data_IF_298136505193
#
_entry.id   IF_298136505193
#
_cell.length_a   1.000
_cell.length_b   1.000
_cell.length_c   1.000
_cell.angle_alpha   90.00
_cell.angle_beta   90.00
_cell.angle_gamma   90.00
#
_symmetry.space_group_name_H-M   'P 1'
#
loop_
_entity.id
_entity.type
_entity.pdbx_description
1 polymer ?
#
# COMPACT_ATOMS: atom_id res chain seq x y z
N UNK A 1 0.03 -4.37 4.43
CA UNK A 1 1.06 -5.34 4.72
C UNK A 1 1.10 -6.62 3.66
N UNK A 2 -0.27 -7.23 3.07
CA UNK A 2 -0.20 -7.71 2.07
C UNK A 2 0.68 -7.82 0.59
N UNK A 3 0.66 -6.35 0.39
CA UNK A 3 1.52 -5.82 -0.77
C UNK A 3 2.68 -6.79 -0.42
N UNK A 4 3.08 -6.03 0.73
CA UNK A 4 4.90 -6.63 1.26
C UNK A 4 4.86 -7.95 0.99
N UNK A 5 4.35 -8.68 2.08
CA UNK A 5 4.16 -10.21 1.76
C UNK A 5 3.88 -10.98 0.32
N UNK A 6 3.50 -10.44 -0.84
CA UNK A 6 3.61 -10.63 -1.64
C UNK A 6 5.20 -9.99 -2.62
N UNK A 7 5.32 -9.41 -2.02
CA UNK A 7 6.66 -8.57 -2.70
C UNK A 7 7.34 -9.78 -2.36
N UNK A 8 7.77 -10.39 -1.15
CA UNK A 8 8.74 -11.36 -0.77
C UNK A 8 8.64 -12.44 -1.07
N UNK A 9 7.32 -13.23 -1.40
CA UNK A 9 6.98 -14.23 -2.12
C UNK A 9 6.58 -14.47 -3.23
N UNK A 10 7.98 -14.63 -4.12
CA UNK A 10 7.55 -14.19 -5.60
C UNK A 10 6.66 -15.03 -6.59
N UNK A 11 6.06 -14.84 -7.38
CA UNK A 11 4.62 -15.78 -8.12
C UNK A 11 3.35 -15.61 -7.47
N UNK A 12 3.12 -14.90 -6.26
CA UNK A 12 2.05 -14.59 -5.97
C UNK A 12 1.28 -12.77 -6.30
N UNK A 13 0.24 -12.53 -6.05
CA UNK A 13 -0.38 -11.22 -6.13
C UNK A 13 -1.22 -10.47 -4.82
N UNK A 14 -1.23 -9.29 -4.95
CA UNK A 14 -2.12 -9.33 -3.98
C UNK A 14 -3.25 -8.22 -3.87
N UNK A 15 -4.03 -8.31 -3.58
CA UNK A 15 -4.90 -6.98 -3.73
C UNK A 15 -5.40 -6.67 -2.70
N UNK A 16 -5.77 -5.30 -2.69
CA UNK A 16 -5.94 -4.53 -1.55
C UNK A 16 -6.61 -3.32 -1.73
N UNK A 17 -7.55 -2.65 -0.25
CA UNK A 17 -8.92 -1.55 -0.48
C UNK A 17 -7.94 -0.73 0.33
N UNK A 18 -7.59 0.39 0.36
CA UNK A 18 -7.33 1.40 1.10
C UNK A 18 -5.77 1.44 1.39
N UNK A 19 -4.98 0.69 0.66
CA UNK A 19 -3.67 0.44 1.42
C UNK A 19 -3.23 1.75 2.09
N UNK A 20 -2.37 1.88 2.62
CA UNK A 20 -1.69 2.86 3.34
C UNK A 20 -0.14 2.06 2.82
N UNK A 21 0.87 3.51 2.14
CA UNK A 21 1.87 2.39 1.36
C UNK A 21 3.41 2.76 1.95
N UNK A 22 3.01 3.45 2.80
CA UNK A 22 4.43 4.37 3.54
C UNK A 22 3.75 4.89 5.03
N UNK A 23 4.45 3.87 5.54
CA UNK A 23 4.24 4.40 7.49
C UNK A 23 4.04 5.78 7.70
N UNK A 24 5.29 6.22 7.39
CA UNK A 24 5.40 7.58 7.23
C UNK A 24 4.74 8.92 6.63
N UNK A 25 4.12 8.68 6.04
CA UNK A 25 2.59 9.71 5.81
C UNK A 25 1.68 9.11 6.36
N UNK A 26 1.43 8.51 7.28
CA UNK A 26 0.51 7.96 8.21
C UNK A 26 0.38 9.64 9.29
N UNK A 27 -0.93 9.64 10.22
CA UNK A 27 -0.64 10.76 11.01
C UNK A 27 0.54 10.91 12.04
N UNK A 28 1.21 11.97 12.35
CA UNK A 28 2.40 11.93 12.90
C UNK A 28 1.71 11.19 14.25
N UNK A 29 0.97 11.23 15.28
CA UNK A 29 1.05 10.83 16.67
C UNK A 29 0.50 9.29 16.32
N UNK A 30 0.51 8.56 15.52
CA UNK A 30 0.46 7.17 15.43
C UNK A 30 1.84 6.68 14.82
N UNK A 31 2.54 7.39 14.15
CA UNK A 31 4.16 7.07 14.07
C UNK A 31 5.08 7.46 14.74
N UNK A 32 4.64 8.07 15.82
CA UNK A 32 5.14 8.48 17.11
C UNK A 32 5.01 7.24 18.24
N UNK A 33 4.14 6.97 18.06
CA UNK A 33 3.75 5.49 19.05
C UNK A 33 4.20 4.74 18.55
N UNK A 34 3.96 4.10 17.21
CA UNK A 34 4.72 3.11 16.92
C UNK A 34 6.57 3.25 16.87
N UNK A 35 7.08 4.41 16.96
CA UNK A 35 8.44 4.30 17.30
C UNK A 35 8.93 4.33 18.70
N UNK A 36 8.06 4.54 19.94
CA UNK A 36 7.84 4.29 20.94
C UNK A 36 7.67 2.98 21.74
N UNK A 37 6.68 2.57 20.77
CA UNK A 37 6.33 1.11 21.24
C UNK A 37 6.95 -0.29 20.71
N UNK A 38 7.40 -0.39 19.71
CA UNK A 38 7.98 -1.05 18.77
C UNK A 38 9.32 -1.17 18.00
N UNK A 39 9.94 -0.16 18.33
CA UNK A 39 11.02 0.59 17.89
C UNK A 39 11.67 1.03 18.95
N UNK A 40 11.96 1.01 19.87
CA UNK A 40 12.85 1.47 21.13
C UNK A 40 13.25 2.86 20.66
N UNK A 41 11.95 3.72 20.59
CA UNK A 41 12.10 4.95 20.13
C UNK A 41 12.96 5.65 19.65
N UNK A 42 13.78 4.90 18.04
CA UNK A 42 14.24 5.34 17.00
C UNK A 42 13.52 6.35 16.61
N UNK A 43 14.32 7.55 15.74
CA UNK A 43 13.78 8.59 15.23
C UNK A 43 13.54 8.32 13.57
N UNK A 44 12.44 8.38 12.79
CA UNK A 44 12.50 8.70 11.79
C UNK A 44 13.63 8.34 10.74
N UNK A 45 14.06 9.17 10.79
CA UNK A 45 16.07 9.03 10.06
C UNK A 45 16.40 7.79 10.19
N UNK A 46 16.74 7.25 11.69
CA UNK A 46 17.21 5.98 12.07
C UNK A 46 16.50 4.59 11.08
N UNK A 47 15.52 4.67 11.16
CA UNK A 47 14.46 3.47 11.33
C UNK A 47 14.31 3.68 9.43
N UNK A 48 14.34 4.63 8.47
CA UNK A 48 14.72 4.87 7.17
C UNK A 48 16.31 4.19 6.87
N UNK A 49 16.86 4.80 7.41
CA UNK A 49 18.39 3.80 7.49
C UNK A 49 18.47 2.50 7.39
N UNK A 50 17.83 2.10 8.74
CA UNK A 50 18.23 1.15 9.27
C UNK A 50 17.13 -0.56 8.63
N UNK A 51 15.69 -0.06 8.68
CA UNK A 51 14.68 -1.17 8.02
C UNK A 51 13.36 -0.30 7.23
N UNK A 52 14.04 0.27 5.80
CA UNK A 52 13.20 1.24 5.11
C UNK A 52 11.92 0.29 4.59
N UNK A 53 12.38 -1.23 4.13
CA UNK A 53 11.66 -2.09 3.18
C UNK A 53 10.09 -2.64 4.24
N UNK A 54 10.30 -2.07 6.12
CA UNK A 54 9.44 -2.27 6.35
C UNK A 54 8.25 -0.72 6.89
N UNK A 55 8.78 0.10 6.27
CA UNK A 55 7.92 1.15 6.35
C UNK A 55 7.51 1.65 4.95
N UNK A 56 7.92 0.96 3.95
CA UNK A 56 7.73 1.55 2.49
C UNK A 56 7.47 0.39 1.37
N UNK A 57 6.36 0.29 1.00
CA UNK A 57 6.36 -0.64 -0.01
C UNK A 57 6.79 -0.53 -1.10
N UNK A 58 7.65 0.19 -1.72
CA UNK A 58 8.54 0.71 -2.62
C UNK A 58 9.87 0.14 -2.70
N UNK A 59 9.84 0.57 -1.31
CA UNK A 59 11.46 0.30 -0.67
C UNK A 59 11.48 -1.00 -0.19
N UNK A 60 10.79 -1.68 -0.07
CA UNK A 60 10.32 -3.68 0.00
C UNK A 60 10.55 -4.03 -1.21
N UNK A 61 10.38 -3.21 -2.53
CA UNK A 61 10.13 -3.84 -3.93
C UNK A 61 11.88 -3.40 -4.71
N UNK A 62 12.17 -2.44 -3.98
CA UNK A 62 13.72 -2.72 -4.33
C UNK A 62 14.34 -3.49 -3.51
N UNK A 63 14.27 -3.50 -2.20
CA UNK A 63 15.05 -4.27 -1.41
C UNK A 63 14.74 -5.60 -1.98
N UNK A 64 13.78 -6.37 -2.41
CA UNK A 64 13.45 -7.48 -2.52
C UNK A 64 13.35 -7.97 -4.03
N UNK A 65 13.93 -6.93 -4.66
CA UNK A 65 14.34 -6.76 -6.66
C UNK A 65 12.60 -7.69 -6.92
N UNK A 66 11.86 -7.19 -6.35
CA UNK A 66 10.03 -7.73 -6.87
C UNK A 66 9.16 -7.11 -6.72
N UNK A 67 8.43 -6.27 -7.94
CA UNK A 67 7.26 -5.86 -7.96
C UNK A 67 5.81 -6.97 -8.27
N UNK A 68 5.21 -7.57 -6.98
CA UNK A 68 4.37 -8.35 -7.41
C UNK A 68 3.13 -7.72 -8.08
N UNK A 69 2.38 -8.84 -8.87
CA UNK A 69 1.19 -8.22 -9.47
C UNK A 69 -0.02 -7.93 -8.04
N UNK A 70 -0.43 -6.29 -8.04
CA UNK A 70 -1.34 -5.49 -7.51
C UNK A 70 -2.45 -5.48 -7.59
N UNK A 71 -3.59 -5.50 -7.11
CA UNK A 71 -4.67 -4.84 -7.25
C UNK A 71 -5.58 -4.05 -6.29
N UNK A 72 -5.20 -3.06 -7.06
CA UNK A 72 -5.12 -1.16 -5.69
C UNK A 72 -6.56 -1.14 -6.48
N UNK A 73 -7.32 -1.04 -5.07
CA UNK A 73 -8.35 -0.40 -4.93
C UNK A 73 -8.41 0.88 -4.46
N UNK A 74 -8.90 2.02 -4.28
CA UNK A 74 -8.37 3.47 -3.82
C UNK A 74 -10.02 4.05 -3.85
N UNK A 75 -11.08 4.30 -2.95
CA UNK A 75 -11.53 5.22 -2.51
C UNK A 75 -11.06 6.70 -3.26
N UNK A 76 -11.61 7.21 -4.03
CA UNK A 76 -10.90 8.61 -4.59
C UNK A 76 -11.55 9.55 -4.04
N UNK A 77 -12.62 9.15 -2.82
CA UNK A 77 -13.05 10.21 -1.78
C UNK A 77 -12.67 10.33 -0.32
N UNK A 78 -11.83 9.37 -0.28
CA UNK A 78 -11.08 9.58 0.69
C UNK A 78 -10.16 10.18 0.23
N UNK A 79 -10.20 11.86 0.81
CA UNK A 79 -8.91 12.59 0.41
C UNK A 79 -7.81 12.75 1.25
N UNK A 80 -7.37 11.95 2.50
CA UNK A 80 -6.31 11.62 3.17
C UNK A 80 -5.37 10.41 2.92
N UNK A 81 -6.24 9.49 1.82
CA UNK A 81 -5.46 8.65 1.47
C UNK A 81 -4.84 8.68 0.33
N UNK A 82 -5.76 9.74 -0.96
CA UNK A 82 -5.66 10.01 -2.20
C UNK A 82 -4.03 10.61 -1.55
N UNK A 83 -3.61 11.66 -0.88
CA UNK A 83 -2.56 12.81 -0.75
C UNK A 83 -1.70 11.59 -0.50
N UNK A 84 -2.19 11.14 0.94
CA UNK A 84 -0.43 10.97 1.22
C UNK A 84 0.22 9.26 1.11
N UNK A 85 -0.98 8.38 0.28
CA UNK A 85 -0.69 7.13 -0.01
C UNK A 85 -0.79 6.87 -1.22
N UNK A 86 -1.91 6.74 -2.01
CA UNK A 86 -2.25 6.56 -3.42
C UNK A 86 -1.51 7.30 -4.37
N UNK A 87 -1.26 8.96 -4.12
CA UNK A 87 -0.63 9.51 -5.28
C UNK A 87 1.08 9.30 -4.78
N UNK A 88 1.49 9.09 -3.75
CA UNK A 88 3.29 9.36 -3.60
C UNK A 88 3.56 7.62 -3.91
N UNK A 89 2.83 6.75 -3.66
CA UNK A 89 3.31 5.56 -4.23
C UNK A 89 3.50 5.66 -5.65
N UNK A 90 2.10 6.33 -5.94
CA UNK A 90 2.07 6.02 -7.74
C UNK A 90 3.23 6.62 -8.36
N UNK A 91 3.54 7.48 -7.77
CA UNK A 91 4.73 8.85 -8.13
C UNK A 91 6.34 7.70 -8.05
N UNK A 92 6.35 6.97 -6.56
CA UNK A 92 7.66 6.64 -6.00
C UNK A 92 7.96 5.36 -7.06
N UNK A 93 6.71 4.59 -7.60
CA UNK A 93 6.92 3.32 -8.66
C UNK A 93 7.41 3.98 -9.66
N UNK A 94 6.99 5.29 -10.23
CA UNK A 94 7.24 5.96 -11.70
C UNK A 94 8.75 6.50 -11.27
N UNK A 95 9.14 7.27 -10.47
CA UNK A 95 10.74 7.90 -9.77
C UNK A 95 11.58 6.33 -9.59
N UNK A 96 11.09 5.39 -9.54
CA UNK A 96 12.26 4.13 -9.30
C UNK A 96 12.24 3.30 -9.95
N UNK A 97 11.13 3.89 -11.45
CA UNK A 97 11.55 2.92 -12.96
C UNK A 97 11.14 1.19 -12.14
N UNK A 98 10.22 1.39 -11.72
CA UNK A 98 9.39 -0.06 -11.10
C UNK A 98 8.25 -0.37 -12.33
N UNK A 99 8.39 -1.70 -12.50
CA UNK A 99 7.32 -2.10 -13.01
C UNK A 99 5.94 -1.81 -12.76
N UNK A 100 5.56 -0.86 -13.62
CA UNK A 100 3.80 -0.37 -12.92
C UNK A 100 2.75 -0.92 -13.72
N UNK A 101 2.79 -1.99 -14.85
CA UNK A 101 2.21 -2.70 -15.45
C UNK A 101 1.67 -3.41 -14.47
N UNK A 102 2.08 -4.04 -13.72
CA UNK A 102 1.91 -4.66 -12.53
C UNK A 102 0.87 -4.19 -11.66
N UNK A 103 0.68 -2.81 -11.36
CA UNK A 103 -0.17 -2.60 -10.47
C UNK A 103 -1.56 -2.26 -11.36
N UNK A 104 -2.60 -2.95 -11.00
CA UNK A 104 -3.85 -2.50 -11.87
C UNK A 104 -4.91 -1.19 -10.38
N UNK A 105 -4.79 -0.45 -11.35
CA UNK A 105 -5.39 0.37 -10.10
C UNK A 105 -7.00 1.45 -10.50
N UNK A 106 -7.70 0.77 -9.46
CA UNK A 106 -8.93 0.47 -9.48
C UNK A 106 -9.72 1.50 -8.21
N UNK A 107 -9.98 3.12 -9.34
CA UNK A 107 -10.81 3.77 -8.63
C UNK A 107 -11.94 4.17 -8.36
N UNK A 108 -12.71 4.05 -7.11
CA UNK A 108 -13.95 4.08 -6.94
C UNK A 108 -14.28 5.31 -6.22
N UNK A 109 -15.72 5.53 -5.91
CA UNK A 109 -16.08 6.41 -5.11
C UNK A 109 -17.04 6.19 -4.05
N UNK A 110 -16.76 6.09 -3.13
CA UNK A 110 -18.00 6.11 -1.60
C UNK A 110 -17.80 7.13 -1.17
N UNK A 111 -18.67 8.31 -0.83
CA UNK A 111 -18.25 9.69 0.09
C UNK A 111 -18.61 8.94 1.76
N UNK A 112 -19.46 8.47 1.40
CA UNK A 112 -19.98 7.57 2.81
C UNK A 112 -19.15 6.84 3.90
N UNK A 113 -18.54 6.01 3.05
CA UNK A 113 -17.09 5.01 4.10
C UNK A 113 -16.04 5.62 4.10
N UNK A 114 -15.50 6.43 3.31
CA UNK A 114 -14.33 6.79 3.35
C UNK A 114 -12.92 5.83 3.02
N UNK A 115 -12.21 5.89 4.33
CA UNK A 115 -11.14 4.97 4.37
C UNK A 115 -11.75 3.41 4.52
N UNK A 116 -12.91 3.50 5.38
CA UNK A 116 -13.73 2.46 5.94
C UNK A 116 -13.71 0.94 4.35
N UNK A 117 -13.53 0.21 4.69
CA UNK A 117 -13.26 -1.16 3.76
C UNK A 117 -14.72 -1.24 2.92
N UNK A 118 -14.68 -1.80 1.74
CA UNK A 118 -15.77 -2.16 0.41
C UNK A 118 -16.43 -3.16 1.95
N UNK A 119 -17.85 -2.94 1.21
CA UNK A 119 -19.06 -4.00 2.03
C UNK A 119 -18.38 -5.45 1.21
N UNK A 120 -18.85 -6.60 2.00
CA UNK A 120 -18.10 -8.04 1.89
C UNK A 120 -18.71 -8.89 0.50
N UNK A 121 -20.02 -7.89 0.13
CA UNK A 121 -20.61 -8.48 -1.17
C UNK A 121 -19.90 -7.94 -2.34
N UNK A 122 -19.58 -6.64 -2.64
CA UNK A 122 -18.18 -5.90 -3.70
C UNK A 122 -17.29 -6.33 -3.57
N UNK A 123 -16.34 -6.87 -2.17
CA UNK A 123 -14.90 -7.57 -2.25
C UNK A 123 -14.96 -8.91 -3.10
N UNK A 124 -16.05 -9.65 -2.35
CA UNK A 124 -16.35 -11.15 -3.46
C UNK A 124 -16.94 -10.70 -4.77
N UNK A 125 -17.76 -9.74 -5.37
CA UNK A 125 -17.22 -9.72 -6.29
C UNK A 125 -16.07 -8.92 -7.26
N UNK A 126 -15.38 -8.31 -6.81
CA UNK A 126 -13.61 -7.87 -6.80
C UNK A 126 -12.94 -9.41 -7.29
N UNK A 127 -13.29 -10.79 -6.41
CA UNK A 127 -12.46 -11.48 -6.51
C UNK A 127 -13.31 -12.31 -7.17
N UNK A 128 -14.29 -12.71 -7.76
CA UNK A 128 -14.71 -13.35 -8.66
C UNK A 128 -14.22 -12.50 -10.13
N UNK A 129 -14.15 -11.47 -10.42
CA UNK A 129 -13.54 -11.13 -11.31
C UNK A 129 -12.21 -11.54 -12.22
N UNK A 130 -11.50 -11.52 -10.44
CA UNK A 130 -10.13 -11.53 -10.49
C UNK A 130 -9.60 -13.27 -11.41
N UNK A 131 -10.34 -13.61 -9.92
CA UNK A 131 -10.36 -15.05 -10.50
C UNK A 131 -10.96 -16.04 -12.06
N UNK A 132 -12.46 -15.32 -12.07
CA UNK A 132 -12.37 -15.98 -13.66
C UNK A 132 -11.55 -14.98 -14.75
N UNK A 133 -11.10 -13.97 -14.70
CA UNK A 133 -10.36 -13.46 -16.11
C UNK A 133 -10.81 -13.06 -16.70
N UNK A 134 -11.81 -11.73 -15.92
CA UNK A 134 -12.58 -10.63 -16.61
C UNK A 134 -12.18 -9.38 -16.60
#
# INVERSE_FOLDING_TARGET
MSIIMATIHKGTFSVVDNPQTDIFNYYKSFVEKLCILALDGMSKDEIKESFPERMSIVDAMLKYNNVPRIYYYQNNKCSFDMKYHYRPFKKRIEDCKLNNEKVSYHLYSDPVRGHNPLIKEKTLDIFDEIFEGR
#
